data_IF_908334743273
#
_entry.id   IF_908334743273
#
_cell.length_a   1.000
_cell.length_b   1.000
_cell.length_c   1.000
_cell.angle_alpha   90.00
_cell.angle_beta   90.00
_cell.angle_gamma   90.00
#
_symmetry.space_group_name_H-M   'P 1'
#
loop_
_entity.id
_entity.type
_entity.pdbx_description
1 polymer ?
#
# COMPACT_ATOMS: atom_id res chain seq x y z
N UNK A 1 18.57 -43.14 28.30
CA UNK A 1 17.16 -42.92 26.72
C UNK A 1 16.15 -41.90 27.65
N UNK A 2 16.65 -40.44 26.61
CA UNK A 2 15.95 -39.42 26.55
C UNK A 2 16.89 -38.77 25.91
N UNK A 3 15.31 -37.80 24.69
CA UNK A 3 15.71 -36.51 23.95
C UNK A 3 15.48 -37.40 22.43
N UNK A 4 14.16 -37.32 22.46
CA UNK A 4 13.81 -37.15 20.47
C UNK A 4 12.43 -36.66 20.75
N UNK A 5 12.57 -34.87 21.02
CA UNK A 5 11.61 -34.64 20.72
C UNK A 5 12.17 -32.88 20.50
N UNK A 6 12.68 -32.32 19.57
CA UNK A 6 12.51 -31.15 19.53
C UNK A 6 13.22 -30.54 18.22
N UNK A 7 12.64 -30.10 16.75
CA UNK A 7 13.15 -29.68 15.57
C UNK A 7 12.45 -29.54 14.73
N UNK A 8 11.05 -29.41 14.62
CA UNK A 8 10.18 -29.17 13.65
C UNK A 8 8.99 -27.76 13.91
N UNK A 9 9.52 -26.89 14.27
CA UNK A 9 8.57 -26.05 14.33
C UNK A 9 9.27 -24.41 14.15
N UNK A 10 10.48 -24.24 12.64
CA UNK A 10 10.89 -23.32 12.39
C UNK A 10 11.11 -22.97 10.64
N UNK A 11 9.91 -23.36 10.02
CA UNK A 11 9.89 -23.32 8.69
C UNK A 11 8.42 -22.59 8.16
N UNK A 12 7.65 -22.56 9.12
CA UNK A 12 6.01 -22.10 9.09
C UNK A 12 6.00 -20.82 8.78
N UNK A 13 7.35 -19.73 9.51
CA UNK A 13 6.85 -17.99 9.49
C UNK A 13 7.05 -17.12 8.29
N UNK A 14 7.54 -18.01 7.13
CA UNK A 14 7.61 -16.87 5.84
C UNK A 14 7.05 -16.77 4.82
N UNK A 15 4.90 -17.05 4.97
CA UNK A 15 4.25 -17.51 4.11
C UNK A 15 3.61 -16.52 4.28
N UNK A 16 3.32 -15.61 5.60
CA UNK A 16 2.39 -14.43 5.73
C UNK A 16 2.82 -13.20 4.99
N UNK A 17 3.74 -12.65 4.15
CA UNK A 17 4.47 -11.83 3.89
C UNK A 17 4.11 -11.35 1.88
N UNK A 18 2.57 -11.70 1.67
CA UNK A 18 2.10 -11.73 0.41
C UNK A 18 0.66 -11.01 0.40
N UNK A 19 -0.17 -10.92 1.23
CA UNK A 19 -1.32 -9.42 1.20
C UNK A 19 -0.98 -8.15 1.67
N UNK A 20 0.11 -7.77 1.80
CA UNK A 20 0.84 -6.81 2.41
C UNK A 20 0.02 -5.32 1.74
N UNK A 21 -0.55 -5.25 0.70
CA UNK A 21 -1.28 -4.01 -0.38
C UNK A 21 -2.25 -4.53 -1.15
N UNK A 22 -2.73 -5.36 -0.36
CA UNK A 22 -4.71 -5.89 -1.16
C UNK A 22 -5.27 -4.93 -0.44
N UNK A 23 -5.41 -4.13 1.12
CA UNK A 23 -6.31 -3.16 1.29
C UNK A 23 -5.64 -2.12 1.19
N UNK A 24 -5.29 -1.75 0.72
CA UNK A 24 -4.66 0.07 0.45
C UNK A 24 -5.15 0.39 -0.64
N UNK A 25 -5.21 2.04 -0.73
CA UNK A 25 -5.48 2.62 -1.52
C UNK A 25 -4.67 4.40 -1.52
N UNK A 26 -4.81 5.00 -3.22
CA UNK A 26 -4.11 5.75 -2.82
C UNK A 26 -4.96 6.85 -2.33
N UNK A 27 -4.29 8.19 -2.01
CA UNK A 27 -4.74 9.64 -1.15
C UNK A 27 -3.77 10.63 -1.97
N UNK A 28 -4.78 11.05 -2.35
CA UNK A 28 -3.93 12.36 -2.65
C UNK A 28 -4.92 13.87 -2.57
N UNK A 29 -4.25 15.01 -2.35
CA UNK A 29 -4.40 16.00 -1.89
C UNK A 29 -4.03 17.82 -2.60
N UNK A 30 -4.68 18.05 -3.61
CA UNK A 30 -4.27 19.58 -4.26
C UNK A 30 -4.52 20.61 -3.78
N UNK A 31 -4.29 21.87 -3.83
CA UNK A 31 -4.85 22.91 -2.71
C UNK A 31 -4.02 24.67 -3.74
N UNK A 32 -4.98 25.22 -3.39
CA UNK A 32 -4.57 26.59 -3.65
C UNK A 32 -3.58 27.26 -2.89
N UNK A 33 -3.59 27.21 -1.38
CA UNK A 33 -2.51 27.20 -0.83
C UNK A 33 -1.26 26.43 -0.54
N UNK A 34 -0.59 27.16 0.56
CA UNK A 34 0.81 26.47 0.89
C UNK A 34 0.64 25.18 2.16
N UNK A 35 0.89 24.04 1.88
CA UNK A 35 0.81 22.72 2.60
C UNK A 35 2.32 22.66 3.18
N UNK A 36 2.39 21.89 4.66
CA UNK A 36 3.77 21.53 5.31
C UNK A 36 3.99 20.11 4.83
N UNK A 37 2.76 19.10 4.53
CA UNK A 37 2.88 17.76 4.71
C UNK A 37 3.77 17.46 3.35
N UNK A 38 4.34 16.74 3.78
CA UNK A 38 5.14 15.64 2.15
C UNK A 38 4.68 14.30 1.94
N UNK A 39 4.54 14.38 0.39
CA UNK A 39 4.25 13.26 -0.10
C UNK A 39 5.06 11.47 0.60
N UNK A 40 4.26 10.66 0.98
CA UNK A 40 5.05 9.46 1.55
C UNK A 40 4.36 8.29 0.83
N UNK A 41 4.95 7.25 0.80
CA UNK A 41 5.08 6.04 -0.11
C UNK A 41 3.45 5.32 1.30
N UNK A 42 3.64 4.71 2.21
CA UNK A 42 2.48 4.07 3.01
C UNK A 42 2.22 5.19 4.19
N UNK A 43 1.33 4.97 4.65
CA UNK A 43 0.35 5.55 5.95
C UNK A 43 -0.81 4.95 5.87
N UNK A 44 -1.01 5.02 7.12
CA UNK A 44 -2.42 4.45 8.06
C UNK A 44 -3.71 6.07 7.83
N UNK A 45 -4.75 5.37 7.81
CA UNK A 45 -5.81 6.38 7.28
C UNK A 45 -6.18 7.79 8.88
N UNK A 46 -5.70 7.00 9.66
CA UNK A 46 -5.81 7.67 11.01
C UNK A 46 -4.99 8.34 11.24
N UNK A 47 -3.85 8.31 10.67
CA UNK A 47 -2.92 9.25 10.72
C UNK A 47 -2.75 10.15 9.61
N UNK A 48 -3.16 9.42 8.43
CA UNK A 48 -3.15 10.64 7.43
C UNK A 48 -4.62 11.90 7.95
N UNK A 49 -5.58 11.21 8.58
CA UNK A 49 -6.54 12.15 8.72
C UNK A 49 -6.01 12.82 9.80
N UNK A 50 -5.86 12.67 10.87
CA UNK A 50 -5.45 13.41 12.09
C UNK A 50 -4.09 14.78 11.15
N UNK A 51 -3.44 14.21 10.69
CA UNK A 51 -2.27 15.48 9.99
C UNK A 51 -2.84 16.13 9.28
N UNK A 52 -4.07 15.53 8.31
CA UNK A 52 -4.61 16.61 7.08
C UNK A 52 -5.68 17.48 8.63
N UNK A 53 -6.40 16.71 9.29
CA UNK A 53 -7.13 17.75 10.26
C UNK A 53 -6.53 18.61 11.15
N UNK A 54 -5.45 18.63 11.78
CA UNK A 54 -4.39 19.70 12.18
C UNK A 54 -3.95 20.64 11.15
N UNK A 55 -3.63 20.20 9.58
CA UNK A 55 -3.72 21.57 9.10
C UNK A 55 -4.44 22.22 8.65
N UNK A 56 -5.60 21.62 8.42
CA UNK A 56 -6.84 22.22 7.58
C UNK A 56 -7.79 23.12 8.98
N UNK A 57 -7.29 22.60 10.24
CA UNK A 57 -7.85 23.53 11.49
C UNK A 57 -7.73 25.25 11.38
N UNK A 58 -7.03 25.47 10.63
CA UNK A 58 -6.33 26.72 10.27
C UNK A 58 -7.53 27.15 8.97
N UNK A 59 -8.26 26.89 8.81
CA UNK A 59 -9.46 27.16 7.74
C UNK A 59 -8.89 27.82 6.15
N UNK A 60 -7.58 27.03 5.74
CA UNK A 60 -7.12 28.38 4.81
C UNK A 60 -7.98 28.62 3.19
N UNK A 61 -8.45 27.62 3.19
CA UNK A 61 -9.27 27.69 1.69
C UNK A 61 -10.97 28.18 2.10
N UNK A 62 -11.69 28.35 0.94
CA UNK A 62 -13.12 28.62 0.71
C UNK A 62 -13.80 27.73 0.63
N UNK A 63 -13.71 27.16 0.06
CA UNK A 63 -13.91 25.39 -0.86
C UNK A 63 -13.15 24.02 -0.83
N UNK A 64 -13.69 23.44 0.11
CA UNK A 64 -13.07 21.93 0.57
C UNK A 64 -13.68 20.98 -0.34
N UNK A 65 -13.12 20.30 -1.38
CA UNK A 65 -14.06 19.27 -1.73
C UNK A 65 -13.25 17.80 -1.46
N UNK A 66 -14.49 17.46 -0.61
CA UNK A 66 -13.76 15.90 -0.20
C UNK A 66 -14.73 14.89 -1.78
N UNK A 67 -13.92 14.39 -2.54
CA UNK A 67 -14.01 13.20 -3.32
C UNK A 67 -13.86 11.90 -2.79
N UNK A 68 -14.83 11.15 -3.03
CA UNK A 68 -14.97 9.64 -2.87
C UNK A 68 -14.94 9.27 -3.90
N UNK A 69 -14.03 8.01 -4.50
CA UNK A 69 -14.18 7.04 -5.73
C UNK A 69 -13.70 5.95 -5.34
N UNK A 70 -14.78 5.19 -5.07
CA UNK A 70 -14.52 3.75 -4.42
C UNK A 70 -13.90 2.54 -6.05
N UNK A 71 -12.74 1.81 -5.38
CA UNK A 71 -12.23 0.74 -6.23
C UNK A 71 -11.34 1.76 -7.16
N UNK A 72 -11.05 2.49 -7.05
CA UNK A 72 -9.88 2.95 -7.97
C UNK A 72 -8.36 2.44 -7.38
N UNK A 73 -7.66 2.53 -8.03
CA UNK A 73 -5.88 1.88 -7.51
C UNK A 73 -5.34 2.55 -8.36
N UNK A 74 -3.81 3.00 -7.95
CA UNK A 74 -2.90 4.22 -8.67
C UNK A 74 -2.74 3.54 -10.18
N UNK A 75 -2.54 2.31 -10.41
CA UNK A 75 -2.58 1.84 -12.28
C UNK A 75 -3.49 2.78 -12.89
N UNK A 76 -4.78 2.89 -12.55
CA UNK A 76 -5.99 3.51 -13.06
C UNK A 76 -5.17 5.27 -13.54
N UNK A 77 -4.40 5.52 -13.16
CA UNK A 77 -4.10 6.63 -12.97
C UNK A 77 -2.74 6.73 -14.01
N UNK A 78 -1.98 6.20 -14.02
CA UNK A 78 -0.76 5.31 -14.97
C UNK A 78 -1.43 6.03 -16.42
N UNK A 79 -2.23 6.15 -17.25
CA UNK A 79 -2.54 6.31 -18.49
C UNK A 79 -2.86 7.86 -18.27
N UNK A 80 -2.18 8.60 -18.96
CA UNK A 80 -2.25 10.08 -19.30
C UNK A 80 -3.64 10.41 -19.70
N UNK A 81 -4.25 9.70 -20.31
CA UNK A 81 -5.84 10.01 -20.74
C UNK A 81 -6.73 9.88 -19.85
N UNK A 82 -6.45 8.78 -18.89
CA UNK A 82 -7.91 8.45 -17.99
C UNK A 82 -8.36 9.50 -16.84
N UNK A 83 -7.35 10.46 -16.78
CA UNK A 83 -7.55 11.38 -15.65
C UNK A 83 -6.97 12.69 -16.25
N UNK A 84 -6.97 13.06 -17.08
CA UNK A 84 -5.58 14.76 -17.75
C UNK A 84 -5.79 15.74 -17.02
N UNK A 85 -6.76 15.97 -15.96
CA UNK A 85 -7.28 16.79 -15.67
C UNK A 85 -6.41 16.93 -14.31
N UNK A 86 -7.10 16.06 -13.38
CA UNK A 86 -6.75 15.54 -11.86
C UNK A 86 -5.51 15.44 -12.06
N UNK A 87 -4.13 15.00 -13.22
CA UNK A 87 -3.24 14.75 -13.44
C UNK A 87 -2.61 16.35 -13.41
N UNK A 88 -2.78 16.72 -14.42
CA UNK A 88 -2.30 18.65 -14.22
C UNK A 88 -2.32 19.09 -12.91
N UNK A 89 -3.07 19.15 -12.19
CA UNK A 89 -3.15 19.67 -10.68
C UNK A 89 -2.50 19.28 -9.75
N UNK A 90 -1.87 17.88 -10.04
CA UNK A 90 -1.72 17.42 -8.97
C UNK A 90 0.22 16.98 -9.04
N UNK A 91 0.04 17.34 -10.79
CA UNK A 91 1.72 17.58 -10.78
C UNK A 91 1.84 19.26 -10.79
N UNK A 92 1.18 20.01 -10.45
CA UNK A 92 1.32 21.28 -10.02
C UNK A 92 1.94 22.05 -11.75
N UNK A 93 1.04 22.06 -12.72
CA UNK A 93 1.59 22.13 -13.83
C UNK A 93 0.17 23.35 -14.18
N UNK A 94 -1.33 23.34 -13.34
CA UNK A 94 -1.79 24.65 -12.81
C UNK A 94 -1.43 25.38 -12.02
N UNK A 95 -0.60 26.91 -12.36
CA UNK A 95 -0.40 27.68 -11.88
C UNK A 95 -0.91 28.54 -10.52
N UNK A 96 -2.47 28.20 -10.55
CA UNK A 96 -3.26 28.36 -8.98
C UNK A 96 -2.73 27.32 -8.34
N UNK A 97 -2.36 26.05 -8.22
CA UNK A 97 -1.75 25.16 -7.30
C UNK A 97 -0.42 25.72 -6.60
N UNK A 98 -0.47 25.87 -5.21
CA UNK A 98 0.62 25.59 -4.67
C UNK A 98 1.30 24.70 -3.67
N UNK A 99 0.28 23.68 -3.36
CA UNK A 99 0.63 22.56 -3.14
C UNK A 99 -0.03 21.33 -3.32
N UNK A 100 0.86 20.61 -3.10
CA UNK A 100 0.53 18.75 -3.36
C UNK A 100 0.78 17.97 -2.38
N UNK A 101 0.16 16.83 -2.08
CA UNK A 101 0.56 16.05 -1.09
C UNK A 101 -0.38 14.41 -1.67
N UNK A 102 0.48 13.65 -1.41
CA UNK A 102 -0.31 12.10 -2.37
C UNK A 102 0.71 11.22 -1.15
N UNK A 103 -0.10 10.01 -1.24
CA UNK A 103 0.12 9.21 -0.80
C UNK A 103 -0.06 7.48 -1.65
N UNK A 104 0.54 6.71 -1.55
CA UNK A 104 0.29 5.97 -2.73
C UNK A 104 -0.23 4.44 -2.36
N UNK A 105 -0.03 4.58 -0.94
CA UNK A 105 -0.84 3.54 -0.31
C UNK A 105 -1.34 3.75 1.21
N UNK A 106 -2.37 3.64 1.48
CA UNK A 106 -3.05 4.29 2.37
C UNK A 106 -3.84 2.83 3.42
N UNK A 107 -3.46 2.44 4.37
CA UNK A 107 -3.90 1.03 5.12
C UNK A 107 -5.38 1.51 5.91
N UNK A 108 -6.30 0.84 5.31
CA UNK A 108 -7.72 1.02 5.99
C UNK A 108 -8.03 2.15 5.37
N UNK A 109 -9.85 2.69 6.00
CA UNK A 109 -10.76 3.47 4.97
C UNK A 109 -10.20 4.89 6.09
N UNK A 110 -10.36 5.85 5.10
CA UNK A 110 -10.10 7.33 5.10
C UNK A 110 -11.46 8.08 5.47
N UNK A 111 -11.81 8.03 7.10
CA UNK A 111 -13.24 8.39 7.30
C UNK A 111 -13.32 10.03 7.00
N UNK A 112 -13.98 9.97 5.78
CA UNK A 112 -14.14 11.73 5.01
C UNK A 112 -15.61 12.54 6.07
N UNK A 113 -15.77 11.20 6.61
CA UNK A 113 -17.64 12.64 7.66
C UNK A 113 -17.14 12.62 9.13
N UNK A 114 -16.11 11.71 9.01
CA UNK A 114 -14.98 12.68 10.75
C UNK A 114 -14.36 14.22 10.19
N UNK A 115 -13.95 13.71 8.93
CA UNK A 115 -13.33 15.07 8.49
C UNK A 115 -14.29 16.57 8.72
N UNK A 116 -15.03 16.12 7.64
CA UNK A 116 -16.33 17.13 7.47
C UNK A 116 -17.44 17.51 8.39
N UNK A 117 -17.03 16.74 9.61
CA UNK A 117 -17.38 17.16 11.01
C UNK A 117 -16.65 18.14 11.85
N UNK A 118 -15.26 17.77 11.58
CA UNK A 118 -14.68 18.47 12.02
C UNK A 118 -14.44 20.22 11.26
N UNK A 119 -14.63 20.49 9.93
CA UNK A 119 -14.39 21.03 9.46
C UNK A 119 -15.74 22.25 9.74
N UNK A 120 -16.57 21.76 9.76
CA UNK A 120 -18.50 22.06 10.31
C UNK A 120 -17.79 23.03 11.39
N UNK A 121 -17.23 22.57 12.55
CA UNK A 121 -17.06 22.81 13.75
C UNK A 121 -16.13 23.99 13.95
N UNK A 122 -14.76 23.85 13.04
CA UNK A 122 -13.81 24.33 13.18
C UNK A 122 -13.84 25.88 12.17
N UNK A 123 -14.19 25.43 10.94
CA UNK A 123 -14.62 26.57 10.08
C UNK A 123 -15.58 27.44 9.72
N UNK A 124 -16.72 26.66 10.33
CA UNK A 124 -18.02 26.74 10.46
C UNK A 124 -18.63 26.80 8.72
N UNK A 125 -18.58 25.95 7.92
CA UNK A 125 -18.68 25.63 7.06
C UNK A 125 -19.85 24.74 6.69
N UNK A 126 -20.42 25.14 5.61
CA UNK A 126 -21.84 24.34 5.42
C UNK A 126 -21.70 23.56 4.25
N UNK A 127 -22.05 22.01 4.23
CA UNK A 127 -22.11 20.82 3.55
C UNK A 127 -23.08 20.74 2.36
N UNK A 128 -22.64 20.51 1.43
CA UNK A 128 -23.10 20.19 0.07
C UNK A 128 -22.57 18.64 -0.26
N UNK A 129 -23.91 17.66 -0.56
CA UNK A 129 -23.59 16.25 -1.31
C UNK A 129 -23.94 16.59 -2.29
N UNK A 130 -23.15 16.02 -2.99
CA UNK A 130 -23.24 16.23 -4.91
C UNK A 130 -22.96 14.80 -5.50
N UNK A 131 -24.13 14.06 -5.57
CA UNK A 131 -23.61 13.06 -6.27
C UNK A 131 -23.32 13.18 -7.84
N UNK A 132 -21.84 12.37 -8.20
CA UNK A 132 -20.90 12.75 -9.55
C UNK A 132 -22.24 13.27 -10.99
N UNK A 133 -22.82 13.31 -10.94
CA UNK A 133 -24.11 13.50 -11.98
C UNK A 133 -24.56 14.92 -12.34
N UNK A 134 -24.93 15.66 -10.92
CA UNK A 134 -25.41 16.74 -10.81
C UNK A 134 -24.72 17.52 -10.05
N UNK A 135 -24.44 18.96 -10.46
CA UNK A 135 -23.76 19.74 -10.26
C UNK A 135 -24.55 20.91 -9.44
N UNK A 136 -23.61 21.51 -8.15
CA UNK A 136 -24.42 22.27 -7.13
C UNK A 136 -25.16 23.16 -7.34
N UNK A 137 -26.48 23.95 -7.34
CA UNK A 137 -26.47 25.50 -7.79
C UNK A 137 -26.54 25.73 -6.47
N UNK A 138 -25.89 27.47 -6.59
CA UNK A 138 -25.87 28.55 -5.72
C UNK A 138 -24.69 28.48 -4.33
N UNK A 139 -23.85 28.70 -4.71
CA UNK A 139 -22.66 29.10 -3.83
C UNK A 139 -22.86 30.06 -3.32
N UNK A 140 -22.62 29.90 -1.79
CA UNK A 140 -22.84 30.92 -0.45
C UNK A 140 -21.60 31.51 -0.01
N UNK A 141 -21.50 32.63 0.23
CA UNK A 141 -20.26 33.53 0.25
C UNK A 141 -19.42 32.83 1.69
N UNK A 142 -19.92 31.57 2.23
CA UNK A 142 -19.27 31.25 3.63
C UNK A 142 -18.62 29.86 2.96
N UNK A 143 -17.23 29.73 3.91
CA UNK A 143 -17.00 28.81 3.59
C UNK A 143 -17.46 26.83 3.12
N UNK A 144 -17.04 26.24 2.16
CA UNK A 144 -18.45 25.56 2.07
C UNK A 144 -17.56 23.88 1.87
N UNK A 145 -18.14 23.14 2.24
CA UNK A 145 -17.94 21.50 1.83
C UNK A 145 -18.72 21.05 0.76
N UNK A 146 -17.47 20.43 0.26
CA UNK A 146 -18.27 19.69 -1.38
C UNK A 146 -18.22 18.58 -1.07
N UNK A 147 -19.13 17.31 -0.72
CA UNK A 147 -19.15 16.03 -1.21
C UNK A 147 -19.33 15.49 -2.22
N UNK A 148 -18.41 14.97 -2.89
CA UNK A 148 -18.24 14.18 -4.44
C UNK A 148 -18.34 12.84 -4.34
N UNK A 149 -19.18 12.56 -4.47
CA UNK A 149 -19.49 10.80 -4.23
C UNK A 149 -19.41 10.05 -5.33
N UNK A 150 -18.40 9.76 -6.09
CA UNK A 150 -18.54 8.52 -7.36
C UNK A 150 -19.07 7.14 -7.28
N UNK A 151 -19.68 6.73 -8.18
CA UNK A 151 -19.51 5.21 -8.15
C UNK A 151 -18.69 4.17 -8.38
N UNK A 152 -18.87 2.80 -8.22
CA UNK A 152 -17.17 2.27 -7.85
C UNK A 152 -17.22 2.17 -9.74
N UNK A 153 -15.61 2.32 -10.17
CA UNK A 153 -15.47 2.32 -11.26
C UNK A 153 -15.63 0.89 -11.86
N UNK A 154 -16.07 0.34 -12.76
CA UNK A 154 -15.95 -1.26 -13.81
C UNK A 154 -14.82 -1.89 -13.84
N UNK A 155 -15.42 -2.64 -14.51
CA UNK A 155 -13.91 -3.64 -14.20
C UNK A 155 -13.89 -3.97 -15.52
N UNK A 156 -14.39 -3.66 -16.39
CA UNK A 156 -14.51 -4.02 -17.37
C UNK A 156 -13.31 -2.94 -18.79
N UNK A 157 -13.15 -2.78 -19.75
CA UNK A 157 -12.55 -1.89 -20.83
C UNK A 157 -12.86 -0.37 -20.68
N UNK A 158 -14.50 -0.39 -20.74
CA UNK A 158 -15.13 1.14 -20.34
C UNK A 158 -14.42 1.60 -18.85
N UNK A 159 -13.51 0.88 -18.08
CA UNK A 159 -13.14 1.59 -16.66
C UNK A 159 -12.06 3.09 -17.26
N UNK A 160 -11.48 3.12 -18.05
CA UNK A 160 -10.59 4.26 -18.42
C UNK A 160 -11.72 5.44 -18.87
N UNK A 161 -12.37 5.45 -19.84
CA UNK A 161 -13.59 6.39 -20.34
C UNK A 161 -14.49 6.84 -19.18
N UNK A 162 -14.93 5.99 -17.81
CA UNK A 162 -15.90 6.74 -17.01
C UNK A 162 -14.77 7.15 -15.89
N UNK A 163 -13.30 6.52 -15.84
CA UNK A 163 -12.41 7.47 -14.93
C UNK A 163 -12.59 9.26 -15.80
N UNK A 164 -12.35 9.21 -16.84
CA UNK A 164 -12.36 10.34 -17.72
C UNK A 164 -13.75 11.37 -18.01
N UNK A 165 -14.80 10.62 -17.02
CA UNK A 165 -15.73 10.88 -17.52
C UNK A 165 -15.74 12.15 -15.84
N UNK A 166 -15.54 10.92 -14.71
CA UNK A 166 -15.64 11.77 -13.58
C UNK A 166 -14.33 13.06 -13.26
N UNK A 167 -13.07 12.92 -14.03
CA UNK A 167 -11.85 13.74 -13.76
C UNK A 167 -12.74 14.78 -15.06
N UNK A 168 -13.67 14.82 -15.81
CA UNK A 168 -14.55 16.04 -16.38
C UNK A 168 -14.82 16.95 -15.87
N UNK A 169 -16.14 15.57 -14.87
CA UNK A 169 -17.25 16.30 -14.05
C UNK A 169 -16.12 17.15 -13.19
N UNK A 170 -15.42 16.65 -12.13
CA UNK A 170 -14.46 17.23 -11.61
C UNK A 170 -13.90 18.39 -11.65
N UNK A 171 -13.28 18.60 -13.17
CA UNK A 171 -13.01 19.63 -13.33
C UNK A 171 -13.95 20.47 -13.44
N UNK A 172 -15.11 20.39 -14.35
CA UNK A 172 -16.10 21.21 -14.66
C UNK A 172 -16.81 21.92 -13.17
N UNK A 173 -16.82 21.28 -11.93
CA UNK A 173 -17.50 21.53 -10.75
C UNK A 173 -16.15 22.58 -10.23
N UNK A 174 -14.71 22.67 -10.44
CA UNK A 174 -13.60 23.30 -9.48
C UNK A 174 -13.94 24.57 -10.59
N UNK A 175 -13.96 24.66 -11.79
CA UNK A 175 -14.01 25.39 -13.10
C UNK A 175 -15.69 26.62 -12.29
N UNK A 176 -16.23 25.89 -11.49
CA UNK A 176 -17.66 26.65 -11.46
C UNK A 176 -17.43 27.37 -10.25
N UNK A 177 -16.46 27.21 -8.96
CA UNK A 177 -16.29 27.74 -8.22
C UNK A 177 -16.29 29.22 -8.11
N UNK A 178 -17.15 30.05 -7.39
CA UNK A 178 -17.02 31.78 -7.25
C UNK A 178 -15.25 32.46 -6.89
N UNK A 179 -14.60 31.31 -6.26
CA UNK A 179 -13.45 31.86 -5.61
C UNK A 179 -12.06 30.77 -6.18
N UNK A 180 -10.99 31.51 -6.07
CA UNK A 180 -9.83 30.65 -6.71
C UNK A 180 -9.01 29.74 -5.15
N UNK A 181 -9.50 30.14 -4.22
CA UNK A 181 -9.47 29.50 -3.34
C UNK A 181 -10.10 28.16 -2.38
N UNK A 182 -9.22 27.00 -3.12
CA UNK A 182 -9.71 25.71 -2.91
C UNK A 182 -9.03 24.62 -2.55
N UNK A 183 -9.22 23.87 -1.80
CA UNK A 183 -8.28 22.20 -1.39
C UNK A 183 -9.35 20.93 -2.00
N UNK A 184 -8.81 20.35 -2.50
CA UNK A 184 -9.19 19.36 -3.25
C UNK A 184 -8.81 17.75 -2.19
N UNK A 185 -9.42 17.03 -1.92
CA UNK A 185 -9.09 15.46 -1.43
C UNK A 185 -9.66 14.57 -2.19
N UNK A 186 -8.81 13.48 -2.85
CA UNK A 186 -9.17 12.60 -3.09
C UNK A 186 -9.34 11.22 -2.41
N UNK A 187 -10.26 10.74 -2.47
CA UNK A 187 -9.99 9.34 -1.18
C UNK A 187 -11.01 7.81 -1.93
N UNK A 188 -10.07 6.78 -1.87
CA UNK A 188 -10.41 5.59 -2.55
C UNK A 188 -10.44 4.52 -1.41
N UNK A 189 -11.41 3.69 -2.10
CA UNK A 189 -11.35 2.62 -1.19
C UNK A 189 -10.68 1.17 -2.19
N UNK A 190 -9.90 0.08 -1.39
CA UNK A 190 -9.87 -1.07 -2.43
C UNK A 190 -10.59 -1.74 -2.98
N UNK A 191 -10.15 -2.37 -4.10
CA UNK A 191 -10.77 -3.47 -4.95
C UNK A 191 -11.81 -4.21 -3.98
N UNK A 192 -13.11 -4.55 -3.39
CA UNK A 192 -13.97 -6.06 -3.12
C UNK A 192 -14.32 -5.55 -2.14
N UNK A 193 -13.92 -4.31 -1.26
CA UNK A 193 -14.45 -3.73 0.04
C UNK A 193 -15.79 -3.05 -0.16
N UNK A 194 -16.30 -3.14 -1.27
CA UNK A 194 -17.60 -2.43 -1.54
C UNK A 194 -18.36 -3.55 -0.83
N UNK A 195 -19.74 -2.31 -0.39
CA UNK A 195 -20.91 -2.76 0.53
C UNK A 195 -21.81 -3.11 -0.71
N UNK A 196 -21.82 -4.92 -0.92
CA UNK A 196 -22.43 -4.97 -1.83
C UNK A 196 -24.52 -4.09 -2.02
N UNK A 197 -24.17 -3.52 -2.60
CA UNK A 197 -25.95 -3.21 -2.78
C UNK A 197 -26.63 -4.04 -3.36
N UNK A 198 -27.46 -4.33 -2.84
CA UNK A 198 -28.58 -5.55 -3.06
C UNK A 198 -29.11 -5.69 -4.35
N UNK A 199 -28.89 -4.95 -5.23
CA UNK A 199 -29.39 -4.51 -6.35
C UNK A 199 -28.45 -5.28 -7.15
N UNK A 200 -28.14 -6.52 -7.60
CA UNK A 200 -27.87 -7.47 -8.59
C UNK A 200 -27.61 -8.78 -8.09
N UNK A 201 -28.72 -9.58 -7.57
CA UNK A 201 -28.43 -11.19 -7.62
C UNK A 201 -29.42 -11.64 -8.77
N UNK A 202 -28.76 -11.46 -9.30
CA UNK A 202 -29.41 -11.87 -11.37
C UNK A 202 -28.39 -12.45 -11.84
N UNK A 203 -28.66 -14.22 -11.32
CA UNK A 203 -27.50 -15.12 -12.32
C UNK A 203 -26.43 -14.75 -12.33
N UNK A 204 -25.92 -15.84 -11.68
CA UNK A 204 -24.31 -16.30 -11.72
C UNK A 204 -24.86 -17.87 -11.91
N UNK A 205 -24.70 -18.66 -12.60
CA UNK A 205 -24.65 -20.14 -12.19
C UNK A 205 -23.70 -20.19 -11.75
N UNK A 206 -23.77 -21.35 -10.79
CA UNK A 206 -22.66 -21.84 -9.82
C UNK A 206 -22.12 -23.04 -11.19
N UNK A 207 -21.45 -22.83 -11.93
CA UNK A 207 -20.80 -23.80 -13.09
C UNK A 207 -18.88 -23.98 -12.77
N UNK A 208 -18.82 -24.98 -12.09
CA UNK A 208 -17.75 -25.00 -12.25
C UNK A 208 -15.95 -24.70 -11.43
N UNK A 209 -16.12 -25.80 -10.53
CA UNK A 209 -14.65 -25.94 -9.82
C UNK A 209 -13.53 -25.23 -10.20
N UNK A 210 -13.09 -23.94 -10.26
CA UNK A 210 -11.35 -23.92 -10.42
C UNK A 210 -10.47 -24.04 -10.03
N UNK A 211 -9.72 -25.61 -9.17
CA UNK A 211 -8.90 -26.06 -8.37
C UNK A 211 -7.87 -26.52 -9.88
N UNK A 212 -7.38 -25.84 -11.16
CA UNK A 212 -7.02 -26.71 -12.14
C UNK A 212 -6.96 -25.67 -13.49
N UNK A 213 -6.30 -24.36 -12.81
CA UNK A 213 -5.39 -23.93 -14.02
C UNK A 213 -4.12 -22.92 -13.55
N UNK A 214 -2.65 -22.97 -13.75
CA UNK A 214 -2.04 -22.17 -13.35
C UNK A 214 -2.08 -21.03 -14.64
N UNK A 215 -2.52 -19.94 -13.40
CA UNK A 215 -2.84 -18.24 -14.35
C UNK A 215 -1.41 -18.36 -15.14
N UNK A 216 -1.48 -18.73 -16.52
CA UNK A 216 -0.61 -17.60 -17.29
C UNK A 216 -1.13 -16.55 -17.86
N UNK A 217 -0.63 -15.28 -16.82
CA UNK A 217 -1.02 -13.99 -17.24
C UNK A 217 -0.42 -13.40 -18.47
N UNK A 218 -0.90 -14.10 -19.78
CA UNK A 218 -0.76 -13.27 -21.18
C UNK A 218 -1.43 -11.67 -20.91
N UNK A 219 -0.29 -11.34 -20.79
CA UNK A 219 -0.33 -9.68 -21.05
C UNK A 219 -0.26 -9.23 -22.38
N UNK A 220 -1.93 -9.20 -23.69
CA UNK A 220 -2.35 -8.67 -24.20
C UNK A 220 -1.78 -7.31 -24.59
N UNK A 221 -0.09 -6.81 -25.28
CA UNK A 221 -0.15 -5.78 -25.75
C UNK A 221 -0.35 -5.76 -27.54
N UNK A 222 -1.75 -5.53 -27.51
CA UNK A 222 -2.31 -4.88 -28.83
C UNK A 222 -1.83 -4.18 -29.49
N UNK A 223 -0.23 -3.41 -29.48
CA UNK A 223 -0.24 -2.75 -30.46
C UNK A 223 -0.01 -2.81 -31.49
N UNK A 224 -0.50 -2.38 -32.23
CA UNK A 224 -0.97 -1.83 -33.98
C UNK A 224 -0.17 -2.44 -34.48
N UNK A 225 -0.03 -3.96 -35.24
CA UNK A 225 0.71 -4.28 -36.35
C UNK A 225 0.54 -3.68 -37.22
N UNK A 226 1.61 -2.31 -37.79
CA UNK A 226 2.18 -2.06 -38.86
C UNK A 226 3.00 -3.06 -39.36
N UNK A 227 2.93 -3.62 -40.49
CA UNK A 227 3.67 -4.33 -41.81
C UNK A 227 5.02 -4.07 -41.93
N UNK A 228 5.71 -4.54 -41.32
CA UNK A 228 6.64 -4.54 -42.73
C UNK A 228 8.20 -5.76 -41.81
N UNK A 229 8.26 -5.81 -43.32
CA UNK A 229 9.17 -7.49 -43.39
C UNK A 229 10.46 -6.96 -43.51
N UNK A 230 11.56 -7.38 -42.80
CA UNK A 230 12.83 -7.80 -42.60
C UNK A 230 13.17 -8.62 -41.28
N UNK A 231 14.66 -8.66 -42.18
CA UNK A 231 14.78 -10.19 -40.65
C UNK A 231 16.16 -9.88 -39.48
N UNK A 232 15.80 -10.61 -38.06
CA UNK A 232 16.39 -11.35 -36.81
C UNK A 232 17.31 -10.02 -37.07
N UNK A 233 17.44 -9.21 -35.63
CA UNK A 233 18.78 -8.82 -35.03
C UNK A 233 18.26 -8.62 -33.43
N UNK A 234 18.61 -9.49 -32.78
CA UNK A 234 18.56 -9.39 -31.44
C UNK A 234 17.57 -8.63 -30.41
N UNK A 235 16.59 -9.38 -29.88
CA UNK A 235 15.60 -9.05 -29.23
C UNK A 235 16.38 -8.54 -27.64
N UNK A 236 16.20 -7.94 -27.39
CA UNK A 236 16.59 -7.59 -25.92
C UNK A 236 15.16 -6.85 -25.18
N UNK A 237 15.07 -8.35 -24.40
CA UNK A 237 14.06 -8.53 -23.59
C UNK A 237 13.73 -7.22 -22.92
N UNK A 238 12.84 -7.17 -22.30
CA UNK A 238 11.98 -6.29 -21.13
C UNK A 238 13.00 -6.13 -20.15
N UNK A 239 13.40 -5.23 -19.60
CA UNK A 239 14.29 -5.15 -18.62
C UNK A 239 14.39 -5.74 -17.26
N UNK A 240 13.06 -6.11 -17.16
CA UNK A 240 12.45 -7.17 -16.44
C UNK A 240 12.38 -8.98 -15.99
N UNK A 241 12.80 -9.19 -17.34
CA UNK A 241 12.22 -10.54 -18.05
C UNK A 241 13.12 -11.62 -17.51
N UNK A 242 14.67 -10.84 -16.91
CA UNK A 242 16.37 -11.52 -16.70
C UNK A 242 16.15 -11.28 -15.27
N UNK A 243 15.67 -10.48 -14.20
CA UNK A 243 15.64 -10.33 -12.66
C UNK A 243 15.29 -12.20 -12.13
N UNK A 244 16.43 -12.05 -11.64
CA UNK A 244 16.10 -13.56 -10.77
C UNK A 244 16.62 -12.86 -9.38
N UNK A 245 15.62 -12.76 -8.54
CA UNK A 245 15.27 -12.38 -6.80
C UNK A 245 16.69 -13.18 -6.25
N UNK A 246 16.73 -14.39 -6.22
CA UNK A 246 17.93 -15.34 -5.68
C UNK A 246 18.76 -16.00 -6.77
N UNK A 247 19.60 -15.62 -7.67
CA UNK A 247 19.96 -16.76 -8.46
C UNK A 247 20.49 -18.43 -7.74
N UNK A 248 19.96 -19.08 -8.52
CA UNK A 248 20.39 -20.13 -8.04
C UNK A 248 21.37 -20.70 -7.30
N UNK A 249 22.68 -20.09 -7.50
CA UNK A 249 23.96 -20.00 -6.82
C UNK A 249 23.67 -19.55 -5.07
N UNK A 250 22.91 -18.50 -4.83
CA UNK A 250 23.13 -17.53 -4.14
C UNK A 250 22.72 -18.69 -2.99
N UNK A 251 21.09 -18.93 -3.81
CA UNK A 251 19.82 -19.48 -2.73
C UNK A 251 20.81 -21.09 -2.20
N UNK A 252 21.71 -22.06 -2.84
CA UNK A 252 22.12 -22.99 -2.52
C UNK A 252 23.66 -22.54 -1.46
N UNK A 253 24.29 -21.05 -1.56
CA UNK A 253 25.15 -20.81 -0.92
C UNK A 253 24.55 -20.60 0.39
N UNK A 254 23.32 -19.64 0.82
CA UNK A 254 22.78 -18.88 1.67
C UNK A 254 22.16 -20.78 2.47
N UNK A 255 21.71 -21.85 1.69
CA UNK A 255 21.41 -23.27 2.80
C UNK A 255 22.38 -23.40 3.00
N UNK A 256 23.83 -23.64 2.41
CA UNK A 256 25.17 -24.36 2.80
C UNK A 256 25.89 -23.57 3.82
N UNK A 257 26.02 -22.41 3.71
CA UNK A 257 26.38 -21.54 4.68
C UNK A 257 25.07 -21.44 6.36
N UNK A 258 23.89 -21.87 5.88
CA UNK A 258 23.52 -22.30 7.57
C UNK A 258 24.00 -23.52 7.93
N UNK A 259 24.10 -24.73 7.08
CA UNK A 259 24.19 -26.21 7.21
C UNK A 259 25.50 -26.03 7.98
N UNK A 260 26.33 -25.63 7.40
CA UNK A 260 27.98 -25.05 8.07
C UNK A 260 27.86 -24.55 9.44
N UNK A 261 27.43 -23.54 9.42
CA UNK A 261 27.03 -22.34 10.49
C UNK A 261 25.77 -23.21 11.91
N UNK A 262 25.40 -24.36 11.74
CA UNK A 262 25.35 -25.08 12.58
C UNK A 262 25.93 -25.62 13.33
N UNK A 263 27.07 -26.99 12.74
CA UNK A 263 27.90 -27.28 12.75
C UNK A 263 29.12 -26.91 13.47
N UNK A 264 29.39 -25.67 13.11
CA UNK A 264 30.02 -24.86 13.88
C UNK A 264 29.96 -24.22 15.41
N UNK A 265 28.12 -23.95 15.32
CA UNK A 265 27.87 -23.42 16.55
C UNK A 265 27.67 -24.54 17.74
N UNK A 266 27.50 -25.95 17.23
CA UNK A 266 27.76 -27.09 18.03
C UNK A 266 29.11 -27.34 18.41
N UNK A 267 29.92 -27.28 17.59
CA UNK A 267 31.67 -27.61 17.95
C UNK A 267 31.92 -26.07 18.90
N UNK A 268 31.62 -25.38 18.90
CA UNK A 268 32.01 -23.85 19.89
C UNK A 268 31.05 -24.13 20.64
N UNK A 269 29.83 -24.66 21.03
CA UNK A 269 29.28 -24.57 21.88
C UNK A 269 29.88 -26.25 22.67
N UNK A 270 30.46 -27.10 22.41
CA UNK A 270 31.31 -28.19 22.84
C UNK A 270 32.87 -27.75 23.56
N UNK A 271 33.39 -26.70 22.48
CA UNK A 271 34.41 -26.53 23.09
C UNK A 271 34.28 -25.05 24.63
N UNK A 272 32.97 -24.31 24.32
CA UNK A 272 33.10 -23.77 25.78
C UNK A 272 32.64 -24.69 27.03
N UNK A 273 32.46 -26.07 26.90
CA UNK A 273 31.43 -26.67 28.04
C UNK A 273 32.49 -27.56 28.61
N UNK A 274 34.36 -27.27 28.04
CA UNK A 274 34.79 -27.86 28.20
C UNK A 274 35.90 -26.84 29.69
N UNK A 275 35.31 -27.75 31.16
CA UNK A 275 35.57 -27.38 32.39
C UNK A 275 36.74 -28.01 32.83
N UNK A 276 38.23 -27.32 32.67
CA UNK A 276 39.29 -28.23 33.60
C UNK A 276 38.76 -27.94 35.03
N UNK A 277 39.22 -29.34 35.93
CA UNK A 277 38.82 -29.59 36.88
C UNK A 277 39.92 -29.37 37.62
N UNK A 278 40.20 -28.37 38.59
CA UNK A 278 41.47 -28.31 38.91
C UNK A 278 41.35 -28.63 40.63
N UNK A 279 40.36 -29.69 40.96
CA UNK A 279 40.75 -30.24 42.13
C UNK A 279 41.79 -31.21 41.89
N UNK A 280 41.61 -31.92 41.00
CA UNK A 280 42.56 -33.00 40.29
C UNK A 280 44.35 -32.49 41.30
N UNK A 281 44.50 -30.85 41.19
CA UNK A 281 45.64 -30.28 41.52
C UNK A 281 45.59 -29.62 43.18
N UNK A 282 44.43 -30.18 44.03
CA UNK A 282 43.84 -29.77 45.40
C UNK A 282 44.88 -30.65 45.93
N UNK A 283 45.66 -30.55 46.83
CA UNK A 283 46.81 -30.76 47.73
C UNK A 283 46.07 -32.63 48.50
N UNK A 284 44.78 -32.18 48.98
CA UNK A 284 44.29 -32.85 49.54
C UNK A 284 44.11 -34.20 48.88
N UNK A 285 44.08 -34.63 48.02
CA UNK A 285 44.02 -35.98 46.67
C UNK A 285 45.66 -36.40 46.38
N UNK A 286 46.95 -36.21 47.00
CA UNK A 286 48.18 -36.37 46.70
C UNK A 286 48.04 -37.59 47.89
N UNK A 287 48.89 -38.29 47.89
CA UNK A 287 49.41 -39.67 48.66
C UNK A 287 49.46 -39.09 49.95
N UNK A 288 49.83 -37.75 50.49
CA UNK A 288 49.69 -37.44 51.45
C UNK A 288 48.29 -36.71 52.08
N UNK A 289 47.01 -36.71 51.66
CA UNK A 289 45.85 -36.84 52.15
C UNK A 289 45.35 -38.16 52.49
N UNK A 290 45.75 -39.13 51.58
CA UNK A 290 44.95 -40.25 51.73
C UNK A 290 45.77 -41.36 53.16
N UNK A 291 46.48 -40.72 53.80
CA UNK A 291 47.53 -40.97 54.72
C UNK A 291 46.72 -40.84 56.21
N UNK A 292 45.75 -39.39 56.03
CA UNK A 292 44.82 -38.95 57.07
C UNK A 292 43.72 -39.55 57.45
N UNK A 293 42.80 -40.24 56.45
CA UNK A 293 41.99 -41.39 56.96
C UNK A 293 41.64 -42.46 57.45
N UNK A 294 43.00 -43.10 57.44
CA UNK A 294 42.86 -44.43 57.86
C UNK A 294 42.68 -44.61 59.17
N UNK A 295 43.18 -43.96 60.35
CA UNK A 295 42.30 -43.56 61.41
C UNK A 295 40.96 -43.34 62.48
N UNK A 296 40.32 -44.06 61.95
CA UNK A 296 38.61 -44.02 62.61
C UNK A 296 37.93 -45.61 61.97
#
# INVERSE_FOLDING_TARGET
>A
MQLKTCGLLALGALASSVDAFRDTSPFFLFSTNSFKTQSSQLQSASSLLSSISTELSSCPSDFYILVSQPGVHILDFSNRRSAPRLRERVLQQDGLIKSTFSVSEVVGEFDAASLQKQLEKECKAETIVVNGDVLPSGYKHRPQIIMVEFPALPRDISRSSQLAENDGFLATLIDLLPSSNYTVLYTTTPRGTEPIAEADIGHFEMGGSPLQNPLTFKREFQGRASHDDKPKNKKKGSLFTDYQFLSPGLFMGLITTVILGTILYVGLSALNSLQVSYASFDKENGPAGAAGKKQQ
#
